data_IF_768449889098
#
_entry.id   IF_768449889098
#
_cell.length_a   1.000
_cell.length_b   1.000
_cell.length_c   1.000
_cell.angle_alpha   90.00
_cell.angle_beta   90.00
_cell.angle_gamma   90.00
#
_symmetry.space_group_name_H-M   'P 1'
#
loop_
_entity.id
_entity.type
_entity.pdbx_description
1 polymer ?
#
# COMPACT_ATOMS: atom_id res chain seq x y z
N UNK A 1 -36.77 2.92 -6.56
CA UNK A 1 -35.30 2.14 -6.07
C UNK A 1 -34.99 2.91 -4.81
N UNK A 2 -35.16 2.29 -3.49
CA UNK A 2 -34.57 3.24 -2.43
C UNK A 2 -32.95 3.77 -2.65
N UNK A 3 -32.16 4.84 -2.89
CA UNK A 3 -30.82 5.18 -2.54
C UNK A 3 -30.32 4.61 -1.44
N UNK A 4 -29.59 3.72 -1.53
CA UNK A 4 -28.89 3.60 -0.35
C UNK A 4 -27.62 4.63 -0.13
N UNK A 5 -27.69 5.16 1.18
CA UNK A 5 -26.44 5.99 2.06
C UNK A 5 -26.06 5.82 3.41
N UNK A 6 -24.73 5.90 2.98
CA UNK A 6 -24.00 5.47 4.45
C UNK A 6 -23.36 6.88 4.64
N UNK A 7 -22.98 7.29 5.99
CA UNK A 7 -22.61 8.27 6.81
C UNK A 7 -21.30 7.69 7.51
N UNK A 8 -20.18 8.72 6.90
CA UNK A 8 -18.53 8.49 7.59
C UNK A 8 -18.64 9.94 8.38
N UNK A 9 -18.34 9.86 9.78
CA UNK A 9 -17.98 11.09 10.05
C UNK A 9 -16.48 11.59 10.08
N UNK A 10 -15.76 12.43 9.94
CA UNK A 10 -14.30 12.03 10.52
C UNK A 10 -13.60 13.84 11.05
N UNK A 11 -12.93 13.10 11.91
CA UNK A 11 -12.71 14.53 12.84
C UNK A 11 -11.35 15.38 12.42
N UNK A 12 -11.14 16.30 11.88
CA UNK A 12 -10.15 17.51 11.71
C UNK A 12 -9.68 17.66 12.97
N UNK A 13 -8.55 16.55 14.15
CA UNK A 13 -7.72 16.63 14.94
C UNK A 13 -7.06 18.22 15.71
N UNK A 14 -7.63 18.99 14.82
CA UNK A 14 -7.01 20.59 15.45
C UNK A 14 -7.79 21.71 15.84
N UNK A 15 -8.76 21.50 15.32
CA UNK A 15 -9.85 22.58 15.85
C UNK A 15 -11.19 22.03 16.19
N UNK A 16 -11.35 20.75 16.12
CA UNK A 16 -13.24 20.27 16.53
C UNK A 16 -14.11 20.50 15.21
N UNK A 17 -13.85 20.30 14.02
CA UNK A 17 -14.59 20.47 13.08
C UNK A 17 -14.59 19.39 12.49
N UNK A 18 -16.17 19.08 12.48
CA UNK A 18 -16.46 17.48 12.18
C UNK A 18 -16.92 17.48 10.91
N UNK A 19 -16.45 16.97 9.58
CA UNK A 19 -16.26 16.43 7.85
C UNK A 19 -17.37 15.40 7.93
N UNK A 20 -18.86 15.30 7.01
CA UNK A 20 -19.44 13.99 6.91
C UNK A 20 -19.30 14.10 4.99
N UNK A 21 -19.29 13.04 5.20
CA UNK A 21 -19.12 12.06 4.07
C UNK A 21 -20.36 11.62 3.58
N UNK A 22 -20.86 11.27 2.46
CA UNK A 22 -22.14 10.55 2.50
C UNK A 22 -22.12 9.92 1.33
N UNK A 23 -21.58 8.48 1.17
CA UNK A 23 -21.55 7.69 -0.17
C UNK A 23 -22.80 6.84 -0.73
N UNK A 24 -23.17 7.35 -1.62
CA UNK A 24 -24.56 6.64 -2.09
C UNK A 24 -24.22 5.36 -2.98
N UNK A 25 -25.60 4.40 -3.41
CA UNK A 25 -25.10 3.63 -3.89
C UNK A 25 -26.32 3.15 -4.52
N UNK A 26 -26.35 2.24 -5.90
CA UNK A 26 -27.53 1.74 -6.40
C UNK A 26 -27.77 -0.06 -5.78
N UNK A 27 -27.05 -0.06 -4.95
CA UNK A 27 -27.08 -1.71 -4.23
C UNK A 27 -26.37 -1.56 -3.08
N UNK A 28 -26.85 -2.37 -2.03
CA UNK A 28 -26.15 -2.61 -0.66
C UNK A 28 -24.33 -3.04 -0.72
N UNK A 29 -24.09 -3.63 -1.92
CA UNK A 29 -22.69 -4.38 -2.57
C UNK A 29 -22.21 -3.39 -2.91
N UNK A 30 -22.78 -2.46 -3.71
CA UNK A 30 -21.98 -1.16 -4.39
C UNK A 30 -21.78 -0.15 -2.89
N UNK A 31 -22.75 -0.34 -2.33
CA UNK A 31 -22.40 1.24 -0.78
C UNK A 31 -21.34 0.20 -0.51
N UNK A 32 -21.28 -0.51 -0.07
CA UNK A 32 -20.11 -1.29 0.81
C UNK A 32 -19.08 -0.87 0.26
N UNK A 33 -18.62 -1.67 -1.12
CA UNK A 33 -17.51 -1.41 -2.12
C UNK A 33 -16.77 0.07 -2.05
N UNK A 34 -17.74 1.35 -2.52
CA UNK A 34 -17.69 2.14 -2.47
C UNK A 34 -17.21 3.15 -1.48
N UNK A 35 -18.20 2.47 0.01
CA UNK A 35 -17.62 3.21 1.29
C UNK A 35 -16.74 2.91 2.19
N UNK A 36 -15.94 1.33 1.57
CA UNK A 36 -14.44 0.87 1.86
C UNK A 36 -13.02 1.86 1.02
N UNK A 37 -13.15 1.94 0.32
CA UNK A 37 -12.48 2.89 -1.04
C UNK A 37 -12.89 4.35 -0.49
N UNK A 38 -13.80 4.77 -0.30
CA UNK A 38 -13.48 6.52 0.71
C UNK A 38 -13.24 6.27 2.07
N UNK A 39 -13.59 5.48 2.67
CA UNK A 39 -12.17 5.38 4.27
C UNK A 39 -10.90 5.16 3.74
N UNK A 40 -10.38 4.41 2.66
CA UNK A 40 -9.18 3.91 1.93
C UNK A 40 -8.33 5.47 1.63
N UNK A 41 -9.21 5.77 1.09
CA UNK A 41 -8.34 7.28 -0.02
C UNK A 41 -8.62 8.08 1.44
N UNK A 42 -9.32 8.73 2.65
CA UNK A 42 -9.21 9.46 3.46
C UNK A 42 -8.13 9.34 4.33
N UNK A 43 -7.86 7.83 4.89
CA UNK A 43 -7.12 7.69 5.44
C UNK A 43 -5.36 7.25 4.89
N UNK A 44 -5.33 7.12 3.41
CA UNK A 44 -4.23 7.85 2.58
C UNK A 44 -3.85 9.21 2.90
N UNK A 45 -4.70 9.78 2.28
CA UNK A 45 -4.62 11.34 2.48
C UNK A 45 -4.40 11.90 3.69
N UNK A 46 -4.79 11.75 5.16
CA UNK A 46 -4.14 11.70 6.16
C UNK A 46 -2.83 11.52 6.62
N UNK A 47 -2.49 10.03 6.40
CA UNK A 47 -1.48 9.61 6.59
C UNK A 47 -0.29 10.29 5.45
N UNK A 48 -1.05 10.87 4.33
CA UNK A 48 0.42 11.74 2.95
C UNK A 48 0.90 12.82 3.67
N UNK A 49 -0.37 13.91 4.51
CA UNK A 49 -0.22 15.24 5.28
C UNK A 49 0.67 14.74 6.31
N UNK A 50 0.50 13.79 7.29
CA UNK A 50 1.24 13.60 8.67
C UNK A 50 2.95 13.43 7.65
N UNK A 51 3.07 12.72 6.83
CA UNK A 51 5.15 12.43 6.61
C UNK A 51 5.31 12.21 5.67
N UNK A 52 4.26 12.77 4.41
CA UNK A 52 4.65 12.89 3.10
C UNK A 52 4.28 12.02 2.44
N UNK A 53 4.77 12.08 0.74
CA UNK A 53 4.71 10.74 0.11
C UNK A 53 5.70 10.63 -0.82
N UNK A 54 5.69 9.02 -1.82
CA UNK A 54 6.64 8.49 -2.17
C UNK A 54 6.14 8.32 -3.70
N UNK A 55 7.00 7.99 -4.30
CA UNK A 55 6.62 7.50 -5.75
C UNK A 55 6.01 5.94 -5.92
N UNK A 56 4.69 5.80 -6.23
CA UNK A 56 3.89 5.06 -5.93
C UNK A 56 4.19 3.53 -6.85
N UNK A 57 2.99 2.71 -6.52
CA UNK A 57 3.45 1.25 -7.78
C UNK A 57 4.86 0.41 -7.02
N UNK A 58 5.14 0.57 -6.11
CA UNK A 58 6.06 -0.42 -5.00
C UNK A 58 7.42 0.02 -6.18
N UNK A 59 7.79 1.58 -6.57
CA UNK A 59 8.79 2.22 -6.89
C UNK A 59 9.57 2.43 -6.00
N UNK A 60 9.27 3.30 -4.91
CA UNK A 60 10.12 3.20 -3.86
C UNK A 60 10.29 2.25 -3.03
N UNK A 61 9.67 1.45 -3.16
CA UNK A 61 10.68 -0.10 -2.67
C UNK A 61 12.11 -0.87 -3.43
N UNK A 62 11.39 -0.90 -4.39
CA UNK A 62 12.16 -1.34 -6.00
C UNK A 62 14.03 -0.36 -5.70
N UNK A 63 13.77 1.27 -5.92
CA UNK A 63 14.58 1.89 -5.77
C UNK A 63 15.57 1.62 -4.35
N UNK A 64 15.08 1.61 -3.12
CA UNK A 64 15.46 1.09 -2.04
C UNK A 64 16.28 0.02 -1.99
N UNK A 65 15.71 -0.99 -2.53
CA UNK A 65 16.19 -2.49 -2.85
C UNK A 65 17.40 -2.16 -3.43
N UNK A 66 17.41 -1.65 -4.68
CA UNK A 66 18.85 -1.24 -5.54
C UNK A 66 19.98 -0.48 -5.10
N UNK A 67 19.56 0.62 -4.43
CA UNK A 67 20.14 1.77 -3.83
C UNK A 67 21.09 1.18 -2.72
N UNK A 68 20.32 0.52 -1.83
CA UNK A 68 21.29 0.05 -0.47
C UNK A 68 21.86 -1.29 -0.40
N UNK A 69 23.48 -1.28 -0.38
CA UNK A 69 24.40 -1.99 -0.10
C UNK A 69 24.18 -3.50 1.25
N UNK A 70 23.67 -4.60 0.76
CA UNK A 70 23.61 -5.45 1.88
C UNK A 70 24.93 -5.60 2.71
N UNK A 71 24.74 -5.77 4.24
CA UNK A 71 25.83 -6.49 4.92
C UNK A 71 25.78 -7.34 5.51
N UNK A 72 24.94 -7.93 5.24
CA UNK A 72 24.65 -9.31 5.47
C UNK A 72 23.35 -10.59 5.29
N UNK A 73 23.66 -11.38 5.01
CA UNK A 73 22.58 -12.61 4.43
C UNK A 73 21.18 -12.04 4.13
N UNK A 74 20.56 -11.83 5.72
CA UNK A 74 19.18 -11.02 6.08
C UNK A 74 18.65 -10.22 5.45
N UNK A 75 19.96 -9.08 5.30
CA UNK A 75 19.92 -7.79 4.31
C UNK A 75 19.62 -8.01 3.47
N UNK A 76 20.35 -8.71 2.78
CA UNK A 76 20.41 -9.59 1.30
C UNK A 76 18.86 -10.44 0.97
N UNK A 77 18.38 -10.99 1.99
CA UNK A 77 17.15 -11.36 1.72
C UNK A 77 16.25 -10.43 1.41
N UNK A 78 16.14 -9.59 2.18
CA UNK A 78 15.00 -8.39 2.55
C UNK A 78 14.72 -7.38 1.04
N UNK A 79 16.50 -7.09 1.26
CA UNK A 79 16.27 -6.06 -0.31
C UNK A 79 16.06 -6.93 -1.72
N UNK A 80 16.19 -8.48 -1.81
CA UNK A 80 15.45 -9.00 -2.94
C UNK A 80 13.61 -8.88 -2.61
N UNK A 81 13.35 -9.51 -1.51
CA UNK A 81 11.82 -9.24 -1.16
C UNK A 81 11.10 -8.02 -1.16
N UNK A 82 11.62 -6.86 -0.77
CA UNK A 82 10.83 -5.98 -1.18
C UNK A 82 10.60 -5.09 -2.16
N UNK A 83 10.91 -6.47 -3.31
CA UNK A 83 11.16 -5.39 -5.05
C UNK A 83 9.58 -6.42 -5.20
N UNK A 84 9.11 -7.83 -4.57
CA UNK A 84 7.84 -8.49 -4.48
C UNK A 84 6.30 -6.97 -5.01
N UNK A 85 6.32 -6.15 -4.50
CA UNK A 85 4.91 -5.21 -4.34
C UNK A 85 4.81 -4.92 -6.03
N UNK A 86 6.72 -4.18 -6.73
CA UNK A 86 6.64 -3.83 -7.89
C UNK A 86 6.39 -4.94 -8.63
N UNK A 87 6.89 -6.06 -8.57
CA UNK A 87 6.94 -7.16 -9.89
C UNK A 87 5.09 -7.90 -9.38
N UNK A 88 4.55 -8.30 -8.22
CA UNK A 88 3.36 -8.31 -8.00
C UNK A 88 1.97 -7.37 -8.88
N UNK A 89 2.43 -5.98 -8.85
CA UNK A 89 1.79 -4.95 -9.85
C UNK A 89 2.06 -5.62 -11.24
N UNK A 90 3.11 -5.74 -11.72
CA UNK A 90 3.20 -5.75 -13.13
C UNK A 90 2.53 -6.89 -13.85
N UNK A 91 2.94 -8.58 -12.74
CA UNK A 91 1.95 -9.37 -13.03
C UNK A 91 1.03 -9.63 -13.36
N UNK A 92 -0.11 -8.98 -12.12
CA UNK A 92 -1.44 -8.64 -12.01
C UNK A 92 -1.34 -7.70 -13.20
N UNK A 93 -0.94 -7.18 -13.64
CA UNK A 93 -1.01 -6.30 -15.18
C UNK A 93 -1.01 -6.88 -16.04
N UNK A 94 -0.32 -8.13 -16.19
CA UNK A 94 0.06 -8.75 -17.63
C UNK A 94 1.42 -8.49 -18.00
N UNK A 95 2.54 -7.44 -17.45
CA UNK A 95 3.32 -6.70 -18.47
C UNK A 95 4.45 -7.64 -17.73
N UNK A 96 5.48 -8.30 -18.86
CA UNK A 96 7.23 -8.13 -18.44
C UNK A 96 8.21 -7.14 -17.74
N UNK A 97 8.76 -7.32 -16.72
CA UNK A 97 9.44 -6.54 -15.93
C UNK A 97 10.00 -5.42 -17.16
N UNK A 98 9.94 -4.26 -17.31
CA UNK A 98 10.74 -2.96 -17.90
C UNK A 98 11.14 -2.01 -15.81
N UNK A 99 12.67 -2.94 -15.93
CA UNK A 99 13.12 -1.65 -14.59
C UNK A 99 13.12 0.11 -15.61
N UNK A 100 12.59 0.68 -14.35
CA UNK A 100 12.89 2.08 -14.87
C UNK A 100 14.67 2.61 -14.51
N UNK A 101 15.15 3.59 -15.65
CA UNK A 101 15.99 4.13 -15.65
C UNK A 101 16.78 5.02 -14.93
N UNK A 102 15.37 5.88 -14.10
CA UNK A 102 15.81 6.73 -12.78
C UNK A 102 14.85 6.62 -11.59
N UNK A 103 15.75 7.11 -10.92
CA UNK A 103 14.59 6.90 -9.51
C UNK A 103 13.43 7.82 -9.76
N UNK A 104 12.18 7.29 -9.09
CA UNK A 104 11.02 7.97 -8.92
C UNK A 104 10.05 8.01 -10.78
N UNK A 105 10.90 7.47 -11.56
CA UNK A 105 10.19 6.80 -13.09
C UNK A 105 9.57 5.48 -12.70
N UNK A 106 8.47 5.61 -13.49
CA UNK A 106 8.15 3.79 -13.23
C UNK A 106 6.94 3.95 -14.25
N UNK A 107 6.71 2.60 -14.69
CA UNK A 107 5.31 2.39 -15.33
C UNK A 107 4.03 2.35 -14.59
N UNK A 108 3.19 3.59 -15.58
CA UNK A 108 2.16 3.50 -15.48
C UNK A 108 1.02 2.30 -15.50
N UNK A 109 0.82 1.44 -15.05
CA UNK A 109 0.42 0.25 -15.65
C UNK A 109 -1.00 0.14 -16.21
N UNK A 110 -1.82 1.23 -16.00
CA UNK A 110 -3.31 1.90 -16.85
C UNK A 110 -2.37 1.99 -18.18
N UNK A 111 -1.83 2.84 -18.23
CA UNK A 111 -1.98 3.65 -19.97
C UNK A 111 -0.27 2.56 -20.38
N UNK A 112 0.33 2.12 -19.94
CA UNK A 112 1.68 1.24 -20.25
C UNK A 112 2.58 2.04 -20.40
N UNK A 113 2.72 3.16 -20.23
CA UNK A 113 3.71 3.77 -20.22
C UNK A 113 4.69 4.49 -19.31
N UNK A 114 6.01 4.49 -19.58
CA UNK A 114 7.29 5.35 -18.50
C UNK A 114 6.62 6.77 -18.19
N UNK A 115 6.57 6.50 -16.42
CA UNK A 115 6.32 8.54 -16.62
C UNK A 115 7.16 8.67 -15.20
N UNK A 116 7.48 9.61 -14.86
CA UNK A 116 7.37 10.13 -13.29
C UNK A 116 6.65 10.02 -12.49
N UNK A 117 6.31 9.21 -11.45
CA UNK A 117 5.65 8.61 -10.84
C UNK A 117 4.50 10.06 -10.11
N UNK A 118 5.05 10.60 -9.18
CA UNK A 118 5.04 11.88 -8.35
C UNK A 118 4.46 13.11 -9.36
N UNK A 119 5.24 13.20 -10.10
CA UNK A 119 4.63 13.97 -11.72
C UNK A 119 2.64 13.78 -12.09
N UNK A 120 2.60 12.58 -12.19
CA UNK A 120 1.25 12.16 -12.72
C UNK A 120 0.56 11.25 -11.49
N UNK A 121 0.98 11.72 -10.65
CA UNK A 121 0.03 11.54 -9.29
C UNK A 121 -0.22 10.28 -8.81
N UNK A 122 0.76 8.95 -9.45
CA UNK A 122 1.13 7.84 -8.99
C UNK A 122 2.01 7.84 -7.82
N UNK A 123 1.13 8.27 -6.31
CA UNK A 123 1.93 8.02 -4.93
C UNK A 123 1.49 7.58 -3.84
N UNK A 124 2.60 7.29 -3.06
CA UNK A 124 1.90 6.38 -2.04
C UNK A 124 2.33 7.34 -0.90
N UNK A 125 1.29 6.85 0.29
CA UNK A 125 1.67 7.76 1.74
C UNK A 125 2.85 7.18 2.62
N UNK A 126 3.97 7.83 2.61
CA UNK A 126 5.22 7.59 3.11
C UNK A 126 5.12 6.40 4.03
N UNK A 127 3.98 6.90 5.22
CA UNK A 127 3.83 6.25 6.54
C UNK A 127 3.39 4.83 6.25
N UNK A 128 2.06 5.08 5.16
CA UNK A 128 1.73 3.96 4.73
C UNK A 128 3.02 2.52 4.32
N UNK A 129 3.48 2.86 3.34
CA UNK A 129 4.47 1.78 3.28
C UNK A 129 5.49 1.58 3.99
N UNK A 130 6.03 2.80 4.62
CA UNK A 130 6.81 2.09 5.89
C UNK A 130 6.32 1.60 7.04
N UNK A 131 4.70 1.56 7.16
CA UNK A 131 4.36 0.85 8.67
C UNK A 131 3.92 -0.39 7.96
N UNK A 132 3.67 -0.89 6.39
CA UNK A 132 3.66 -1.83 5.83
C UNK A 132 4.78 -2.89 6.16
N UNK A 133 5.93 -2.27 5.55
CA UNK A 133 7.38 -2.64 5.40
C UNK A 133 7.76 -3.58 6.99
N UNK A 134 7.83 -2.46 7.98
CA UNK A 134 8.01 -2.90 9.36
C UNK A 134 7.66 -3.71 10.18
N UNK A 135 5.83 -3.81 9.83
CA UNK A 135 5.01 -4.78 10.25
C UNK A 135 5.34 -6.05 9.73
N UNK A 136 5.30 -6.54 8.26
CA UNK A 136 5.97 -7.18 7.61
C UNK A 136 7.68 -8.02 7.71
N UNK A 137 8.09 -7.15 8.23
CA UNK A 137 9.66 -7.79 8.44
C UNK A 137 9.54 -8.10 10.07
N UNK A 138 8.81 -7.50 10.66
CA UNK A 138 8.36 -8.02 12.72
C UNK A 138 7.95 -9.62 12.12
N UNK A 139 6.65 -9.26 11.93
CA UNK A 139 5.91 -10.84 11.79
C UNK A 139 6.86 -12.19 11.01
N UNK A 140 7.57 -11.80 10.46
CA UNK A 140 8.81 -12.38 9.59
C UNK A 140 9.66 -13.28 10.14
N UNK A 141 10.26 -11.89 10.93
CA UNK A 141 11.40 -12.17 11.65
C UNK A 141 11.04 -13.12 12.56
N UNK A 142 9.54 -13.22 13.63
CA UNK A 142 9.14 -13.81 14.42
C UNK A 142 8.96 -15.41 13.84
N UNK A 143 7.98 -15.50 12.57
CA UNK A 143 8.36 -16.78 12.27
C UNK A 143 9.06 -17.36 11.86
N UNK A 144 10.49 -16.37 11.26
CA UNK A 144 11.67 -17.38 10.60
C UNK A 144 12.54 -17.86 12.40
N UNK A 145 12.63 -17.38 13.75
CA UNK A 145 12.85 -17.54 14.72
C UNK A 145 12.03 -18.38 15.55
N UNK A 146 10.50 -19.15 14.98
CA UNK A 146 10.31 -20.02 15.99
C UNK A 146 10.26 -21.28 15.44
N UNK A 147 11.16 -21.97 16.79
CA UNK A 147 11.40 -23.53 16.32
C UNK A 147 10.59 -24.33 15.75
N UNK A 148 9.48 -24.36 17.31
CA UNK A 148 7.88 -25.10 17.17
C UNK A 148 6.89 -24.55 17.72
N UNK A 149 6.33 -25.04 17.10
CA UNK A 149 4.35 -24.42 17.05
C UNK A 149 3.26 -25.38 17.60
N UNK A 150 2.88 -25.36 18.37
CA UNK A 150 1.79 -26.03 19.44
C UNK A 150 0.73 -25.58 19.05
N UNK A 151 -0.05 -26.89 18.74
CA UNK A 151 -1.75 -26.37 18.14
C UNK A 151 -2.45 -27.09 19.10
N UNK A 152 -3.76 -26.74 19.70
CA UNK A 152 -4.78 -27.59 20.10
C UNK A 152 -5.61 -28.59 18.86
N UNK A 153 -5.25 -29.84 19.35
CA UNK A 153 -6.32 -30.96 18.69
C UNK A 153 -7.94 -30.55 18.81
N UNK A 154 -8.41 -30.33 17.23
CA UNK A 154 -9.67 -30.20 17.26
C UNK A 154 -10.32 -31.72 17.85
N UNK A 155 -11.18 -31.39 18.64
CA UNK A 155 -11.93 -32.18 18.96
C UNK A 155 -13.08 -32.16 18.64
N UNK A 156 -14.30 -32.79 18.18
CA UNK A 156 -15.32 -32.21 17.32
C UNK A 156 -15.80 -31.34 18.34
#
# INVERSE_FOLDING_TARGET
MGKFDHKMAYDRAEIGKVGIIKVGANSEIELKEKSDRVEDAICATKAAIKEGILPGGGIALLNAAQNIKSNSDGETVLLEAIKSPFNTILENAGIESKEPSKEGEGLDVVTGNMVNMINNGIIDPLLVTKSALKNAASVATTILSTDCVINNIRTH
#
